data_IF_427111512431
#
_entry.id   IF_427111512431
#
_cell.length_a   1.000
_cell.length_b   1.000
_cell.length_c   1.000
_cell.angle_alpha   90.00
_cell.angle_beta   90.00
_cell.angle_gamma   90.00
#
_symmetry.space_group_name_H-M   'P 1'
#
loop_
_entity.id
_entity.type
_entity.pdbx_description
1 polymer ?
#
# COMPACT_ATOMS: atom_id res chain seq x y z
N UNK A 1 -11.74 -13.29 17.74
CA UNK A 1 -11.11 -14.42 17.83
C UNK A 1 -10.05 -13.28 17.24
N UNK A 2 -8.70 -12.97 17.81
CA UNK A 2 -7.80 -12.23 17.35
C UNK A 2 -6.62 -13.31 15.95
N UNK A 3 -6.81 -12.27 15.11
CA UNK A 3 -5.98 -13.12 14.30
C UNK A 3 -4.70 -12.30 14.30
N UNK A 4 -3.73 -13.39 14.85
CA UNK A 4 -2.35 -12.45 15.12
C UNK A 4 -1.69 -12.50 14.16
N UNK A 5 -1.46 -10.74 13.52
CA UNK A 5 -0.65 -10.76 12.34
C UNK A 5 0.40 -10.73 12.75
N UNK A 6 0.98 -12.05 13.17
CA UNK A 6 2.37 -11.77 13.78
C UNK A 6 3.48 -11.99 12.55
N UNK A 7 3.72 -10.57 11.35
CA UNK A 7 3.88 -10.74 10.89
C UNK A 7 4.34 -9.12 10.05
N UNK A 8 5.30 -8.53 9.11
CA UNK A 8 5.03 -6.98 8.47
C UNK A 8 3.90 -7.56 7.30
N UNK A 9 3.15 -6.92 6.97
CA UNK A 9 2.17 -6.59 5.92
C UNK A 9 2.22 -5.33 5.08
N UNK A 10 2.22 -5.41 4.11
CA UNK A 10 2.38 -4.16 3.32
C UNK A 10 0.97 -4.23 2.64
N UNK A 11 0.96 -3.17 2.73
CA UNK A 11 -0.55 -2.16 1.90
C UNK A 11 -0.25 -1.44 1.03
N UNK A 12 -1.03 -1.71 -0.19
CA UNK A 12 -0.91 -0.50 -1.30
C UNK A 12 -1.84 0.05 -1.05
N UNK A 13 -2.11 1.68 -1.65
CA UNK A 13 -2.87 2.59 -1.40
C UNK A 13 -2.80 3.03 -2.40
N UNK A 14 -4.42 3.54 -3.57
CA UNK A 14 -4.13 4.69 -4.14
C UNK A 14 -4.99 5.88 -3.66
N UNK A 15 -4.96 6.85 -3.97
CA UNK A 15 -5.68 8.31 -3.71
C UNK A 15 -5.73 8.93 -4.89
N UNK A 16 -7.05 8.57 -5.47
CA UNK A 16 -7.32 9.60 -6.88
C UNK A 16 -7.34 11.02 -6.36
N UNK A 17 -6.95 12.24 -7.43
CA UNK A 17 -6.60 13.47 -6.89
C UNK A 17 -8.15 13.70 -6.46
N UNK A 18 -9.09 13.66 -6.66
CA UNK A 18 -10.60 13.91 -6.24
C UNK A 18 -11.41 13.06 -5.33
N UNK A 19 -10.57 11.93 -4.61
CA UNK A 19 -11.34 11.19 -3.98
C UNK A 19 -11.05 11.84 -2.29
N UNK A 20 -12.23 11.39 -1.14
CA UNK A 20 -11.95 11.84 -0.04
C UNK A 20 -10.85 10.66 0.72
N UNK A 21 -11.27 9.37 0.12
CA UNK A 21 -10.57 8.20 0.61
C UNK A 21 -9.84 7.51 -0.40
N UNK A 22 -8.57 6.97 0.39
CA UNK A 22 -7.76 6.38 -0.51
C UNK A 22 -8.79 4.41 -0.60
N UNK A 23 -8.15 4.21 -1.71
CA UNK A 23 -8.58 2.70 -2.11
C UNK A 23 -7.15 1.75 -2.29
N UNK A 24 -7.98 0.66 -1.60
CA UNK A 24 -6.98 -0.15 -1.51
C UNK A 24 -6.96 -1.33 -2.40
N UNK A 25 -5.72 -1.14 -2.98
CA UNK A 25 -5.22 -1.57 -4.03
C UNK A 25 -4.77 -3.04 -4.13
N UNK A 26 -3.88 -3.16 -2.85
CA UNK A 26 -3.52 -4.85 -2.61
C UNK A 26 -2.90 -4.90 -1.09
N UNK A 27 -3.20 -6.11 -0.49
CA UNK A 27 -2.24 -6.35 0.74
C UNK A 27 -1.63 -7.44 0.34
N UNK A 28 -0.21 -7.43 0.63
CA UNK A 28 0.88 -8.31 0.43
C UNK A 28 1.85 -8.54 1.57
N UNK A 29 2.16 -9.86 1.90
CA UNK A 29 2.99 -10.66 2.84
C UNK A 29 4.27 -10.32 2.72
N UNK A 30 4.92 -9.82 1.57
CA UNK A 30 6.18 -9.67 0.99
C UNK A 30 6.46 -8.02 0.53
N UNK A 31 7.83 -7.63 1.32
CA UNK A 31 8.02 -6.05 0.92
C UNK A 31 8.39 -6.16 -0.92
N UNK A 32 9.31 -7.17 -1.43
CA UNK A 32 9.92 -7.21 -2.45
C UNK A 32 8.43 -6.89 -3.85
N UNK A 33 7.37 -7.84 -3.62
CA UNK A 33 6.31 -8.33 -4.33
C UNK A 33 5.01 -7.07 -4.49
N UNK A 34 5.09 -6.51 -3.36
CA UNK A 34 4.41 -5.31 -2.74
C UNK A 34 5.45 -4.16 -3.96
N UNK A 35 6.47 -3.81 -3.34
CA UNK A 35 7.46 -2.48 -4.70
C UNK A 35 7.33 -3.19 -5.92
N UNK A 36 7.35 -4.17 -6.25
CA UNK A 36 6.92 -4.86 -7.76
C UNK A 36 5.51 -4.47 -8.27
N UNK A 37 4.52 -4.74 -7.42
CA UNK A 37 2.79 -4.34 -7.62
C UNK A 37 2.97 -2.57 -8.07
N UNK A 38 3.84 -2.07 -7.02
CA UNK A 38 3.46 -0.87 -6.77
C UNK A 38 4.15 0.07 -7.87
N UNK A 39 5.12 -0.94 -8.19
CA UNK A 39 5.82 -0.29 -9.52
C UNK A 39 5.12 -0.22 -10.98
N UNK A 40 4.44 -1.65 -11.02
CA UNK A 40 3.78 -1.81 -12.19
C UNK A 40 1.94 -0.48 -12.39
N UNK A 41 1.89 -0.88 -11.06
CA UNK A 41 0.49 0.03 -10.36
C UNK A 41 0.86 1.72 -10.66
N UNK A 42 1.57 2.62 -10.35
CA UNK A 42 2.51 3.71 -11.15
C UNK A 42 2.41 3.89 -12.00
N UNK A 43 3.15 2.34 -12.77
CA UNK A 43 3.44 2.94 -14.28
C UNK A 43 2.71 2.78 -15.21
N UNK A 44 1.11 2.07 -15.24
CA UNK A 44 0.31 1.71 -15.49
C UNK A 44 -1.41 3.02 -15.41
N UNK A 45 -0.90 3.97 -14.56
CA UNK A 45 -1.93 5.33 -14.34
C UNK A 45 -0.44 6.33 -13.65
N UNK A 46 -0.10 6.79 -14.94
CA UNK A 46 0.43 8.11 -15.07
C UNK A 46 -0.05 9.09 -14.68
N UNK A 47 -0.86 9.56 -13.15
CA UNK A 47 -1.97 10.44 -13.42
C UNK A 47 -1.65 11.65 -11.97
N UNK A 48 -2.63 12.13 -11.44
CA UNK A 48 -2.56 13.06 -10.21
C UNK A 48 -2.76 12.25 -9.17
N UNK A 49 -2.74 10.74 -9.18
CA UNK A 49 -2.78 10.56 -8.13
C UNK A 49 -1.69 10.26 -7.27
N UNK A 50 -2.13 9.72 -5.87
CA UNK A 50 -1.54 9.90 -4.61
C UNK A 50 -1.19 8.19 -4.43
N UNK A 51 -0.04 7.73 -4.73
CA UNK A 51 0.07 6.39 -4.35
C UNK A 51 1.51 5.88 -2.70
N UNK A 52 0.71 5.13 -1.97
CA UNK A 52 1.35 4.81 -0.80
C UNK A 52 1.46 3.39 -0.64
N UNK A 53 2.64 3.32 -0.04
CA UNK A 53 3.14 1.68 0.10
C UNK A 53 3.12 2.16 1.99
N UNK A 54 2.33 1.17 2.86
CA UNK A 54 2.41 1.37 4.06
C UNK A 54 2.67 -0.38 4.62
N UNK A 55 3.75 -0.17 5.70
CA UNK A 55 4.41 -1.24 6.34
C UNK A 55 3.08 -1.55 7.87
N UNK A 56 2.24 -2.20 7.71
CA UNK A 56 1.80 -2.77 8.94
C UNK A 56 2.22 -4.03 9.80
N UNK A 57 2.60 -3.88 11.52
CA UNK A 57 2.51 -5.14 11.66
C UNK A 57 1.92 -5.00 13.20
N UNK A 58 1.69 -6.63 13.25
CA UNK A 58 0.49 -6.84 14.82
C UNK A 58 -0.54 -5.32 14.69
N UNK A 59 -0.95 -5.04 13.58
CA UNK A 59 -2.10 -3.79 13.55
C UNK A 59 -2.02 -2.34 14.07
N UNK A 60 -0.31 -2.09 13.87
CA UNK A 60 -0.05 -0.87 14.26
C UNK A 60 0.97 -0.56 12.68
N UNK A 61 0.70 0.90 12.70
CA UNK A 61 1.64 1.30 11.11
C UNK A 61 2.81 1.41 11.16
N UNK A 62 3.68 0.66 10.51
CA UNK A 62 5.04 0.64 10.79
C UNK A 62 6.02 1.74 10.17
N UNK A 63 5.47 2.28 9.06
CA UNK A 63 5.60 3.16 7.73
C UNK A 63 4.36 3.37 6.87
N UNK A 64 4.67 4.73 6.39
CA UNK A 64 4.05 5.15 4.98
C UNK A 64 4.75 5.55 4.50
N UNK A 65 5.11 5.30 3.12
CA UNK A 65 6.17 5.57 1.84
C UNK A 65 5.08 5.99 0.79
N UNK A 66 5.56 7.31 0.27
CA UNK A 66 4.74 8.15 -0.97
C UNK A 66 5.35 7.51 -2.36
N UNK A 67 4.67 6.54 -3.57
CA UNK A 67 5.41 6.23 -4.36
C UNK A 67 4.80 7.32 -5.52
N UNK A 68 5.96 7.77 -6.34
CA UNK A 68 5.88 8.84 -6.98
C UNK A 68 6.02 10.52 -6.63
#
# INVERSE_FOLDING_TARGET
MSISIDGEHYLLLRSAFWAETPDVIGIYGCAERAREAAGEAVGASPGPDRWVLETWSGGELRSSVRLG
#
